data_IF_339654707229
#
_entry.id   IF_339654707229
#
_cell.length_a   1.000
_cell.length_b   1.000
_cell.length_c   1.000
_cell.angle_alpha   90.00
_cell.angle_beta   90.00
_cell.angle_gamma   90.00
#
_symmetry.space_group_name_H-M   'P 1'
#
loop_
_entity.id
_entity.type
_entity.pdbx_description
1 polymer ?
#
# COMPACT_ATOMS: atom_id res chain seq x y z
N UNK A 1 9.73 7.04 -11.41
CA UNK A 1 10.26 7.59 -10.19
C UNK A 1 11.35 6.53 -8.91
N UNK A 2 11.84 7.14 -8.45
CA UNK A 2 13.10 6.64 -7.45
C UNK A 2 11.81 5.76 -6.80
N UNK A 3 12.82 4.35 -6.07
CA UNK A 3 12.06 3.28 -5.76
C UNK A 3 11.26 4.01 -4.25
N UNK A 4 11.99 4.38 -3.59
CA UNK A 4 12.02 5.24 -1.89
C UNK A 4 10.74 6.11 -2.59
N UNK A 5 10.44 6.90 -3.33
CA UNK A 5 8.91 7.26 -3.59
C UNK A 5 7.93 6.77 -3.33
N UNK A 6 8.46 5.09 -4.32
CA UNK A 6 7.15 4.66 -4.35
C UNK A 6 6.23 3.67 -3.24
N UNK A 7 8.01 3.51 -2.63
CA UNK A 7 7.78 2.78 -1.26
C UNK A 7 6.45 3.90 -0.01
N UNK A 8 7.31 5.53 -0.18
CA UNK A 8 5.87 6.70 0.88
C UNK A 8 4.82 5.98 0.12
N UNK A 9 4.45 6.35 -1.27
CA UNK A 9 3.10 6.29 -1.73
C UNK A 9 2.50 4.83 -1.90
N UNK A 10 2.86 3.81 -1.44
CA UNK A 10 2.45 2.56 -0.92
C UNK A 10 2.62 2.34 0.29
N UNK A 11 3.06 2.94 1.42
CA UNK A 11 2.35 3.41 2.76
C UNK A 11 1.34 4.51 3.07
N UNK A 12 1.11 5.45 2.11
CA UNK A 12 0.12 6.71 1.94
C UNK A 12 -1.20 5.63 1.67
N UNK A 13 -1.04 4.80 0.51
CA UNK A 13 -2.01 4.42 0.50
C UNK A 13 -3.28 3.19 1.30
N UNK A 14 -1.93 2.28 1.83
CA UNK A 14 -2.65 1.64 2.82
C UNK A 14 -2.97 2.44 4.11
N UNK A 15 -2.42 3.66 5.13
CA UNK A 15 -2.78 4.14 5.73
C UNK A 15 -4.47 4.92 5.21
N UNK A 16 -4.36 5.67 4.47
CA UNK A 16 -5.90 5.55 3.32
C UNK A 16 -7.00 4.42 3.95
N UNK A 17 -6.33 2.98 3.09
CA UNK A 17 -7.40 2.08 3.48
C UNK A 17 -7.71 1.80 4.77
N UNK A 18 -6.83 1.84 6.20
CA UNK A 18 -6.49 1.33 7.37
C UNK A 18 -7.80 2.24 8.03
N UNK A 19 -7.61 3.64 7.81
CA UNK A 19 -8.73 4.59 8.59
C UNK A 19 -9.80 4.65 7.44
N UNK A 20 -9.94 4.37 6.34
CA UNK A 20 -11.54 4.31 5.90
C UNK A 20 -12.04 2.77 6.44
N UNK A 21 -11.62 1.73 6.24
CA UNK A 21 -12.23 0.71 7.04
C UNK A 21 -12.38 0.89 8.70
N UNK A 22 -11.29 1.81 9.04
CA UNK A 22 -11.44 1.82 10.67
C UNK A 22 -12.94 2.86 11.13
N UNK A 23 -13.37 4.11 10.13
CA UNK A 23 -14.42 5.11 10.09
C UNK A 23 -15.82 3.85 10.03
N UNK A 24 -15.49 3.53 9.08
CA UNK A 24 -16.72 2.20 8.46
C UNK A 24 -17.40 1.71 9.55
N UNK A 25 -16.39 0.80 10.70
CA UNK A 25 -16.24 0.14 11.66
C UNK A 25 -16.79 0.62 12.54
N UNK A 26 -16.33 1.87 13.26
CA UNK A 26 -16.98 2.98 13.92
C UNK A 26 -18.16 3.12 13.40
N UNK A 27 -18.22 3.33 12.42
CA UNK A 27 -20.11 3.85 12.46
C UNK A 27 -21.10 2.57 11.95
N UNK A 28 -20.58 1.67 11.96
CA UNK A 28 -21.47 0.27 11.35
C UNK A 28 -21.90 0.56 9.98
N UNK A 29 -20.93 1.44 9.26
CA UNK A 29 -21.57 2.04 7.97
C UNK A 29 -21.25 0.58 6.84
N UNK A 30 -22.41 0.25 5.99
CA UNK A 30 -21.68 -0.67 4.61
C UNK A 30 -20.85 0.35 3.41
N UNK A 31 -19.52 0.03 3.02
CA UNK A 31 -18.92 0.63 1.87
C UNK A 31 -19.54 -0.43 1.11
N UNK A 32 -19.82 1.00 0.35
CA UNK A 32 -20.72 0.41 -1.14
C UNK A 32 -19.40 -0.22 -1.85
N UNK A 33 -19.95 -1.81 -2.84
CA UNK A 33 -19.02 -2.51 -3.40
C UNK A 33 -17.66 -1.83 -4.25
N UNK A 34 -18.41 -0.17 -5.10
CA UNK A 34 -17.36 0.60 -5.58
C UNK A 34 -16.42 1.19 -5.09
N UNK A 35 -16.71 1.59 -3.99
CA UNK A 35 -15.21 1.61 -2.44
C UNK A 35 -14.16 0.75 -2.30
N UNK A 36 -14.89 -0.77 -2.18
CA UNK A 36 -14.49 -1.67 -1.77
C UNK A 36 -13.48 -2.02 -2.79
N UNK A 37 -13.92 -2.00 -4.08
CA UNK A 37 -12.79 -2.27 -5.18
C UNK A 37 -11.70 -1.39 -5.06
N UNK A 38 -12.09 0.11 -5.22
CA UNK A 38 -10.84 1.26 -4.41
C UNK A 38 -10.21 0.90 -3.65
N UNK A 39 -10.58 0.63 -2.65
CA UNK A 39 -9.64 0.33 -1.54
C UNK A 39 -8.95 -0.98 -1.85
N UNK A 40 -9.53 -2.13 -2.40
CA UNK A 40 -8.24 -3.18 -2.78
C UNK A 40 -7.38 -3.36 -3.62
N UNK A 41 -7.99 -2.33 -4.60
CA UNK A 41 -7.05 -2.03 -5.58
C UNK A 41 -5.77 -1.51 -5.19
N UNK A 42 -5.60 -0.47 -3.92
CA UNK A 42 -4.94 -0.07 -3.14
C UNK A 42 -3.75 -0.57 -2.47
N UNK A 43 -5.21 -1.62 -1.56
CA UNK A 43 -3.99 -2.63 -1.23
C UNK A 43 -3.43 -3.88 -2.05
N UNK A 44 -4.29 -4.22 -3.30
CA UNK A 44 -3.05 -4.84 -4.30
C UNK A 44 -1.75 -4.22 -4.65
N UNK A 45 -2.02 -3.22 -4.67
CA UNK A 45 -0.88 -1.97 -5.44
C UNK A 45 0.08 -1.58 -4.88
N UNK A 46 0.29 -1.72 -3.51
CA UNK A 46 0.38 -1.37 -1.94
C UNK A 46 1.45 -2.54 -1.60
N UNK A 47 1.20 -3.76 -1.80
CA UNK A 47 1.61 -4.84 -1.71
C UNK A 47 2.45 -5.19 -2.57
N UNK A 48 2.22 -5.13 -3.68
CA UNK A 48 3.33 -5.10 -4.91
C UNK A 48 4.29 -4.88 -4.91
N UNK A 49 4.09 -3.02 -4.57
CA UNK A 49 5.22 -1.99 -4.57
C UNK A 49 6.71 -2.94 -3.52
N UNK A 50 5.72 -3.13 -1.76
CA UNK A 50 6.81 -3.80 -0.98
C UNK A 50 7.45 -4.99 -1.73
N UNK A 51 6.61 -5.71 -2.15
CA UNK A 51 6.99 -6.79 -2.41
C UNK A 51 8.58 -6.49 -3.91
N UNK A 52 8.42 -5.64 -4.40
CA UNK A 52 9.80 -5.06 -5.17
C UNK A 52 10.39 -4.71 -4.37
N UNK A 53 10.28 -3.52 -3.36
CA UNK A 53 10.99 -2.81 -2.59
C UNK A 53 11.58 -3.85 -1.62
N UNK A 54 11.10 -5.09 -1.38
CA UNK A 54 11.50 -6.11 -0.50
C UNK A 54 12.58 -6.94 -1.23
N UNK A 55 12.11 -7.55 -2.39
CA UNK A 55 12.99 -8.32 -3.59
C UNK A 55 14.12 -7.99 -4.55
N UNK A 56 14.33 -6.78 -4.41
CA UNK A 56 15.65 -5.64 -5.29
C UNK A 56 16.69 -6.78 -3.99
N UNK A 57 17.64 -7.61 -4.61
CA UNK A 57 18.62 -8.17 -4.47
C UNK A 57 19.42 -6.88 -3.68
N UNK A 58 20.43 -6.65 -2.59
CA UNK A 58 20.77 -5.84 -2.34
C UNK A 58 22.13 -5.54 -3.44
N UNK A 59 21.80 -4.80 -4.19
CA UNK A 59 22.74 -4.60 -5.30
C UNK A 59 24.41 -4.24 -4.80
N UNK A 60 25.38 -4.33 -4.96
CA UNK A 60 26.32 -4.01 -3.94
C UNK A 60 26.61 -3.04 -3.07
N UNK A 61 26.53 -3.59 -1.81
CA UNK A 61 27.10 -3.05 -0.75
C UNK A 61 28.82 -3.33 -0.71
N UNK A 62 29.35 -4.71 -1.41
CA UNK A 62 30.33 -4.97 -0.79
C UNK A 62 31.35 -5.06 -2.26
N UNK A 63 31.83 -4.21 -3.36
CA UNK A 63 32.97 -4.35 -3.25
C UNK A 63 34.13 -2.58 -3.00
N UNK A 64 35.15 -3.09 -2.66
CA UNK A 64 36.35 -3.22 -2.66
C UNK A 64 36.94 -2.33 -2.32
#
# INVERSE_FOLDING_TARGET
>A
MPLERHVQFAQLWLEQVRDRLAEAGATSASLPPEQLNILSGKVAEGLRIFIEATHEPPAHREAG
#
